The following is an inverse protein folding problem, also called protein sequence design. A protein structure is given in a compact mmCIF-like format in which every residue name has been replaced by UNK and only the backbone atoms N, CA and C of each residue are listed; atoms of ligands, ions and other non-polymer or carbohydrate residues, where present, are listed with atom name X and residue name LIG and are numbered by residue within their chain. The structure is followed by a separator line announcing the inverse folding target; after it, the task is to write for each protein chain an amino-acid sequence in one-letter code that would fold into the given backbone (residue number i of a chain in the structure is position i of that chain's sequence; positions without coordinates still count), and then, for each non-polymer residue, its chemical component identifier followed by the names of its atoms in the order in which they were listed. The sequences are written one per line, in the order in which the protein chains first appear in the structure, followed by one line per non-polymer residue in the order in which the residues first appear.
data_IF_150066932340
#
_entry.id   IF_150066932340
#
_cell.length_a   1.000
_cell.length_b   1.000
_cell.length_c   1.000
_cell.angle_alpha   90.00
_cell.angle_beta   90.00
_cell.angle_gamma   90.00
#
_symmetry.space_group_name_H-M   'P 1'
#
loop_
_entity.id
_entity.type
_entity.pdbx_description
1 polymer ?
#
# COMPACT_ATOMS: atom_id res chain seq x y z
N UNK A 1 -14.46 -20.48 7.95
CA UNK A 1 -14.34 -18.87 8.19
C UNK A 1 -13.38 -18.16 8.69
N UNK A 2 -12.12 -18.81 8.30
CA UNK A 2 -10.85 -18.19 8.17
C UNK A 2 -10.96 -17.42 6.52
N UNK A 3 -10.90 -18.26 5.54
CA UNK A 3 -10.83 -17.52 4.42
C UNK A 3 -11.70 -16.09 4.11
N UNK A 4 -12.86 -16.02 4.50
CA UNK A 4 -13.69 -14.92 4.07
C UNK A 4 -12.99 -13.54 4.70
N UNK A 5 -12.64 -13.97 6.24
CA UNK A 5 -11.76 -12.85 7.11
C UNK A 5 -10.54 -12.32 6.64
N UNK A 6 -9.63 -13.75 5.93
CA UNK A 6 -8.21 -13.04 5.39
C UNK A 6 -8.89 -11.80 4.25
N UNK A 7 -9.63 -12.77 3.29
CA UNK A 7 -10.09 -11.63 1.73
C UNK A 7 -10.59 -10.22 2.66
N UNK A 8 -11.48 -9.87 3.66
CA UNK A 8 -11.58 -9.23 3.92
C UNK A 8 -10.77 -8.00 4.81
N UNK A 9 -9.53 -8.70 5.48
CA UNK A 9 -8.73 -7.99 6.16
C UNK A 9 -7.38 -7.64 4.98
N UNK A 10 -7.35 -8.04 4.08
CA UNK A 10 -6.80 -7.89 2.86
C UNK A 10 -7.49 -6.27 2.08
N UNK A 11 -8.73 -6.65 2.07
CA UNK A 11 -9.43 -5.76 1.50
C UNK A 11 -9.69 -4.13 1.96
N UNK A 12 -10.00 -4.62 3.98
CA UNK A 12 -9.81 -3.47 4.28
C UNK A 12 -7.86 -2.85 4.42
N UNK A 13 -7.07 -3.26 4.70
CA UNK A 13 -5.82 -2.70 4.45
C UNK A 13 -5.55 -2.16 2.97
N UNK A 14 -6.18 -2.53 2.10
CA UNK A 14 -6.06 -1.90 0.75
C UNK A 14 -6.87 -0.62 0.56
N UNK A 15 -7.76 -0.71 0.98
CA UNK A 15 -8.95 0.92 1.24
C UNK A 15 -8.14 1.53 1.75
N UNK A 16 -7.99 0.96 3.19
CA UNK A 16 -6.95 2.24 3.52
C UNK A 16 -5.61 2.59 3.25
N UNK A 17 -4.96 1.80 2.19
CA UNK A 17 -3.80 2.17 1.79
C UNK A 17 -3.99 3.17 0.46
N UNK A 18 -4.87 2.54 -0.23
CA UNK A 18 -5.54 3.29 -1.61
C UNK A 18 -6.01 4.95 -1.24
N UNK A 19 -6.80 5.19 -0.41
CA UNK A 19 -7.41 6.44 0.36
C UNK A 19 -5.90 7.01 0.09
N UNK A 20 -5.19 6.78 1.15
CA UNK A 20 -4.05 7.83 1.16
C UNK A 20 -3.20 7.73 -0.16
N UNK A 21 -3.29 6.73 -0.48
CA UNK A 21 -2.34 6.95 -1.63
C UNK A 21 -2.78 7.91 -2.90
N UNK A 22 -4.36 7.98 -2.62
CA UNK A 22 -5.15 8.98 -3.80
C UNK A 22 -4.60 10.24 -3.09
N UNK A 23 -5.32 10.95 -1.88
CA UNK A 23 -5.38 11.74 -0.60
C UNK A 23 -3.41 12.86 -1.22
N UNK A 24 -2.53 11.55 -1.13
CA UNK A 24 -1.22 12.14 -1.18
C UNK A 24 -1.09 12.43 -2.69
N UNK A 25 -1.59 12.12 -3.77
CA UNK A 25 -0.93 12.29 -4.84
C UNK A 25 -1.60 13.25 -5.45
N UNK A 26 -3.47 12.93 -5.31
CA UNK A 26 -4.17 14.42 -5.48
C UNK A 26 -3.67 15.51 -4.70
N UNK A 27 -3.62 15.84 -3.73
CA UNK A 27 -2.74 17.48 -3.18
C UNK A 27 -1.52 17.61 -3.78
N UNK A 28 -0.39 16.51 -4.07
CA UNK A 28 0.65 16.53 -4.21
C UNK A 28 0.68 17.85 -5.72
N UNK A 29 -0.51 16.74 -6.60
CA UNK A 29 -0.80 17.09 -7.29
C UNK A 29 -1.00 18.85 -7.63
N UNK A 30 -2.20 18.66 -7.05
CA UNK A 30 -2.72 19.97 -7.19
C UNK A 30 -1.98 21.41 -6.65
N UNK A 31 -1.19 20.90 -5.64
CA UNK A 31 0.02 21.95 -5.40
C UNK A 31 1.11 21.96 -6.06
N UNK A 32 1.45 21.34 -6.98
CA UNK A 32 2.29 21.31 -7.92
C UNK A 32 1.74 22.18 -8.92
N UNK A 33 0.56 21.67 -9.50
CA UNK A 33 -0.14 22.65 -10.88
C UNK A 33 -0.35 24.20 -10.28
N UNK A 34 -0.64 23.89 -8.80
CA UNK A 34 -1.25 25.81 -8.58
C UNK A 34 0.95 26.22 -8.50
N UNK A 35 1.46 25.78 -7.93
CA UNK A 35 2.87 26.61 -7.98
C UNK A 35 3.28 26.81 -9.17
N UNK A 36 3.13 26.02 -10.39
CA UNK A 36 3.77 25.45 -11.53
C UNK A 36 3.01 27.20 -12.33
N UNK A 37 1.44 27.17 -12.04
CA UNK A 37 0.78 28.68 -12.59
C UNK A 37 1.37 29.93 -11.85
N UNK A 38 1.49 29.88 -10.87
CA UNK A 38 1.82 31.05 -9.97
C UNK A 38 3.65 31.23 -10.06
N UNK A 39 4.64 30.17 -10.77
CA UNK A 39 6.12 30.45 -11.68
C UNK A 39 5.43 31.12 -13.22
N UNK A 40 4.28 31.31 -13.76
CA UNK A 40 3.93 32.07 -14.42
C UNK A 40 4.39 33.64 -14.42
N UNK A 41 3.55 34.05 -12.90
CA UNK A 41 3.22 35.23 -13.09
C UNK A 41 4.32 36.01 -11.71
N UNK A 42 4.94 35.09 -10.87
CA UNK A 42 6.01 35.86 -9.97
C UNK A 42 7.11 35.81 -9.91
N UNK A 43 7.75 34.44 -10.02
CA UNK A 43 9.41 33.61 -10.03
C UNK A 43 9.20 32.45 -11.05
N UNK A 44 10.59 32.34 -11.66
CA UNK A 44 10.70 31.14 -12.35
C UNK A 44 11.23 29.84 -11.39
N UNK A 45 11.34 30.47 -10.27
CA UNK A 45 11.90 29.32 -8.72
C UNK A 45 10.75 28.48 -8.67
N UNK A 46 9.43 28.91 -8.99
CA UNK A 46 8.58 28.66 -8.37
C UNK A 46 8.33 26.79 -9.15
N UNK A 47 8.54 27.03 -10.39
CA UNK A 47 8.65 25.72 -11.34
C UNK A 47 9.24 24.58 -10.51
N UNK A 48 10.64 24.75 -9.90
CA UNK A 48 11.39 23.81 -9.15
C UNK A 48 10.75 23.73 -8.18
N UNK A 49 10.25 24.51 -7.27
CA UNK A 49 9.44 23.84 -6.47
C UNK A 49 7.98 23.26 -6.37
N UNK A 50 7.16 23.47 -7.55
CA UNK A 50 6.39 22.38 -8.54
C UNK A 50 6.63 20.90 -8.45
N UNK A 51 7.79 21.01 -9.14
CA UNK A 51 8.50 19.86 -9.21
C UNK A 51 9.05 18.66 -8.63
N UNK A 52 9.64 19.50 -6.86
CA UNK A 52 9.77 18.81 -6.02
C UNK A 52 9.17 18.65 -5.03
N UNK A 53 8.18 19.10 -5.12
CA UNK A 53 6.39 18.79 -4.44
C UNK A 53 5.45 17.57 -4.85
N UNK A 54 5.69 17.48 -6.24
CA UNK A 54 4.97 16.63 -7.12
C UNK A 54 5.72 15.18 -7.17
N UNK A 55 7.05 15.18 -6.97
CA UNK A 55 7.94 14.06 -7.22
C UNK A 55 8.14 13.32 -5.59
N UNK A 56 8.22 14.24 -4.80
CA UNK A 56 7.66 13.82 -3.39
C UNK A 56 6.68 13.46 -2.98
N UNK A 57 5.58 13.68 -3.66
CA UNK A 57 4.14 13.28 -3.72
C UNK A 57 4.39 11.74 -4.17
N UNK A 58 4.97 11.02 -5.34
CA UNK A 58 5.34 10.37 -5.67
C UNK A 58 5.67 9.15 -4.87
N UNK A 59 7.34 10.04 -4.61
CA UNK A 59 7.78 8.56 -3.71
C UNK A 59 7.27 8.33 -2.46
N UNK A 60 6.10 9.22 -1.72
CA UNK A 60 5.51 8.88 -0.94
C UNK A 60 4.71 7.88 -1.09
N UNK A 61 3.69 7.88 -2.04
CA UNK A 61 3.14 7.15 -2.87
C UNK A 61 3.40 5.78 -3.13
N UNK A 62 4.73 5.85 -3.20
CA UNK A 62 5.11 4.62 -3.78
C UNK A 62 5.81 3.71 -2.26
N UNK A 63 5.99 4.49 -1.40
CA UNK A 63 6.82 4.28 -0.16
C UNK A 63 5.23 3.54 0.86
N UNK A 64 3.95 3.65 1.00
CA UNK A 64 2.95 3.14 1.06
C UNK A 64 2.75 2.71 -0.01
N UNK A 65 3.15 2.13 -0.84
CA UNK A 65 2.20 0.81 -1.73
C UNK A 65 3.22 -0.24 -1.39
N UNK A 66 4.30 0.30 -0.98
CA UNK A 66 5.70 -1.04 -0.54
C UNK A 66 5.01 -1.45 0.80
N UNK A 67 4.70 -0.48 1.67
CA UNK A 67 4.33 -1.31 3.00
C UNK A 67 3.07 -1.69 2.89
N UNK A 68 2.09 -1.34 2.22
CA UNK A 68 0.96 -2.64 1.89
C UNK A 68 1.38 -3.59 1.30
N UNK A 69 1.95 -3.70 0.09
CA UNK A 69 2.19 -5.01 -0.31
C UNK A 69 3.11 -5.72 0.44
N UNK A 70 3.89 -5.69 1.25
CA UNK A 70 5.05 -6.16 2.76
C UNK A 70 3.53 -7.00 3.49
N UNK A 71 2.58 -5.85 4.35
CA UNK A 71 2.26 -6.31 4.93
C UNK A 71 1.02 -7.58 4.25
N UNK A 72 0.37 -7.18 3.21
CA UNK A 72 -0.25 -8.04 2.35
C UNK A 72 0.48 -9.79 2.12
N UNK A 73 2.12 -9.39 2.10
CA UNK A 73 2.60 -10.90 1.58
C UNK A 73 3.16 -11.21 2.83
N UNK A 74 3.04 -10.64 4.37
CA UNK A 74 3.36 -11.18 5.50
C UNK A 74 1.97 -11.83 5.93
N UNK A 75 0.80 -11.42 5.67
CA UNK A 75 -0.35 -11.88 6.02
C UNK A 75 -0.99 -12.82 4.62
N UNK A 76 -0.43 -12.91 3.81
CA UNK A 76 -0.41 -14.07 3.01
C UNK A 76 0.49 -15.32 2.91
N UNK A 77 2.01 -15.02 3.49
CA UNK A 77 2.95 -15.74 3.59
C UNK A 77 2.62 -17.33 4.96
N UNK A 78 1.92 -16.38 6.23
CA UNK A 78 1.65 -17.39 7.53
C UNK A 78 0.13 -17.20 8.00
N UNK A 79 -0.91 -17.08 7.14
CA UNK A 79 -2.75 -17.19 7.14
C UNK A 79 -2.73 -17.52 8.77
N UNK A 80 -1.79 -19.25 9.07
CA UNK A 80 -2.57 -19.89 10.07
C UNK A 80 -1.86 -19.13 11.46
N UNK A 81 -0.51 -18.50 11.27
CA UNK A 81 -0.16 -17.77 12.65
C UNK A 81 -0.73 -16.68 13.03
N UNK A 82 -1.25 -15.80 11.98
CA UNK A 82 -2.43 -15.19 12.56
C UNK A 82 -3.50 -15.55 12.89
N UNK A 83 -4.10 -16.98 12.24
CA UNK A 83 -5.53 -17.67 13.15
C UNK A 83 -4.89 -17.93 14.32
N UNK A 84 -4.14 -18.70 14.73
CA UNK A 84 -3.68 -19.14 15.69
C UNK A 84 -3.33 -18.03 17.05
N UNK A 85 -3.08 -17.07 16.42
CA UNK A 85 -2.53 -16.15 17.86
C UNK A 85 -3.89 -15.12 18.04
N UNK A 86 -4.88 -15.03 17.07
CA UNK A 86 -6.18 -14.31 17.48
C UNK A 86 -7.12 -15.30 18.08
N UNK A 87 -7.23 -16.41 17.36
CA UNK A 87 -8.04 -17.65 18.46
C UNK A 87 -7.66 -17.72 19.73
N UNK A 88 -6.45 -18.12 20.19
CA UNK A 88 -5.49 -17.79 21.13
C UNK A 88 -5.66 -17.11 21.84
N UNK A 89 -5.38 -15.57 21.33
CA UNK A 89 -5.88 -14.03 22.26
C UNK A 89 -6.90 -13.86 22.45
N UNK A 90 -7.89 -14.42 21.76
CA UNK A 90 -9.75 -14.53 21.89
C UNK A 90 -10.19 -14.95 22.68
N UNK A 91 -9.88 -16.12 23.18
CA UNK A 91 -9.82 -16.73 24.11
C UNK A 91 -9.19 -16.55 25.30
N UNK A 92 -8.22 -15.80 25.12
CA UNK A 92 -7.65 -15.58 26.25
C UNK A 92 -7.90 -13.97 27.03
N UNK A 93 -8.08 -13.62 26.27
CA UNK A 93 -8.27 -12.04 26.41
C UNK A 93 -9.42 -11.81 27.88
N UNK A 94 -10.22 -12.82 27.93
CA UNK A 94 -11.22 -12.73 28.92
C UNK A 94 -10.71 -13.31 29.90
N UNK A 95 -9.88 -14.14 29.79
CA UNK A 95 -9.15 -14.84 31.18
C UNK A 95 -8.12 -15.02 31.80
N UNK A 96 -6.96 -13.65 31.05
CA UNK A 96 -5.78 -13.37 31.40
C UNK A 96 -5.21 -12.11 30.52
N UNK A 97 -4.38 -11.10 31.47
CA UNK A 97 -3.54 -10.22 31.19
C UNK A 97 -2.59 -10.05 29.79
N UNK A 98 -2.37 -9.08 29.42
CA UNK A 98 -1.20 -9.13 28.05
C UNK A 98 0.25 -9.71 28.59
N UNK A 99 0.62 -9.51 29.74
CA UNK A 99 1.76 -9.88 30.12
C UNK A 99 1.68 -11.66 30.30
N UNK A 100 0.41 -12.24 31.34
CA UNK A 100 0.64 -13.72 30.91
C UNK A 100 0.22 -14.45 29.77
N UNK A 101 -0.37 -13.86 29.18
CA UNK A 101 -0.45 -14.45 27.47
C UNK A 101 0.44 -14.75 26.73
N UNK A 102 1.40 -13.62 26.91
CA UNK A 102 2.64 -13.58 26.47
C UNK A 102 3.89 -14.80 26.93
N UNK A 103 3.64 -14.82 28.33
CA UNK A 103 4.35 -15.81 28.94
C UNK A 103 3.77 -17.57 28.90
N UNK A 104 2.65 -17.35 28.55
CA UNK A 104 1.97 -19.10 28.16
C UNK A 104 2.04 -19.37 26.80
N UNK A 105 2.17 -18.78 25.72
CA UNK A 105 2.16 -18.92 24.28
C UNK A 105 3.97 -19.29 24.12
N UNK A 106 4.64 -18.56 25.15
CA UNK A 106 6.19 -19.36 25.39
C UNK A 106 6.25 -20.75 25.80
N UNK A 107 5.31 -21.03 26.90
CA UNK A 107 5.65 -22.28 27.55
C UNK A 107 4.70 -23.47 27.72
N UNK A 108 3.58 -23.25 26.80
CA UNK A 108 2.57 -24.39 26.43
C UNK A 108 3.04 -25.03 24.97
N UNK A 109 2.97 -26.40 25.00
CA UNK A 109 3.00 -27.50 24.12
C UNK A 109 1.95 -26.87 23.34
N UNK A 110 2.33 -26.92 22.04
CA UNK A 110 1.76 -26.70 20.48
C UNK A 110 0.90 -27.90 20.00
N UNK A 111 -0.10 -27.92 20.45
CA UNK A 111 -1.09 -28.96 19.74
C UNK A 111 -1.74 -28.99 19.08
N UNK A 112 -1.86 -29.34 17.84
CA UNK A 112 -2.27 -28.89 16.46
C UNK A 112 -4.23 -29.32 16.68
N UNK A 113 -4.85 -28.00 16.49
CA UNK A 113 -5.82 -28.00 17.07
C UNK A 113 -6.95 -28.90 15.53
N UNK A 114 -7.70 -30.01 15.71
CA UNK A 114 -8.22 -30.84 15.00
C UNK A 114 -9.61 -29.80 13.59
N UNK A 115 -9.76 -28.47 14.37
CA UNK A 115 -10.15 -27.63 13.65
C UNK A 115 -9.61 -27.11 13.17
N UNK A 116 -8.26 -26.39 13.34
CA UNK A 116 -7.22 -25.99 12.23
C UNK A 116 -6.97 -26.65 11.14
N UNK A 117 -7.21 -28.08 11.60
CA UNK A 117 -7.33 -29.07 9.63
C UNK A 117 -8.48 -29.13 8.67
N UNK A 118 -8.97 -28.77 9.83
CA UNK A 118 -10.42 -29.02 9.06
C UNK A 118 -10.47 -27.88 8.03
N UNK A 119 -9.77 -26.42 8.46
CA UNK A 119 -9.98 -25.03 7.80
C UNK A 119 -8.39 -24.74 6.44
N UNK A 120 -7.80 -25.85 7.02
CA UNK A 120 -6.37 -25.90 5.43
C UNK A 120 -6.87 -26.27 4.25
N UNK A 121 -7.82 -27.23 4.31
CA UNK A 121 -8.62 -27.52 2.63
C UNK A 121 -9.15 -26.02 2.15
N UNK A 122 -9.96 -25.44 2.82
CA UNK A 122 -10.67 -24.18 1.88
C UNK A 122 -9.44 -23.10 1.90
N UNK A 123 -8.86 -22.82 2.95
CA UNK A 123 -7.26 -22.21 2.58
C UNK A 123 -6.70 -22.17 1.44
N UNK A 124 -6.31 -23.69 1.23
CA UNK A 124 -5.49 -23.63 0.09
C UNK A 124 -6.36 -23.87 -1.46
N UNK A 125 -7.36 -24.59 -0.81
CA UNK A 125 -8.79 -24.00 -2.40
C UNK A 125 -8.55 -22.57 -2.53
N UNK A 126 -8.34 -21.70 -1.40
CA UNK A 126 -8.64 -20.16 -1.82
C UNK A 126 -7.19 -19.13 -2.10
N UNK A 127 -6.22 -20.39 -1.76
CA UNK A 127 -5.17 -19.73 -2.27
C UNK A 127 -4.88 -18.68 -3.93
N UNK A 128 -5.55 -19.40 -4.65
CA UNK A 128 -5.35 -19.10 -6.00
C UNK A 128 -5.97 -17.78 -5.64
N UNK A 129 -6.97 -17.33 -5.03
CA UNK A 129 -7.51 -16.21 -5.87
C UNK A 129 -7.44 -15.43 -4.35
N UNK A 130 -6.99 -15.43 -3.47
CA UNK A 130 -5.71 -14.54 -2.65
C UNK A 130 -4.43 -13.95 -3.66
N UNK A 131 -4.06 -14.85 -4.39
CA UNK A 131 -2.81 -14.38 -5.08
C UNK A 131 -3.12 -13.91 -6.78
N UNK A 132 -4.92 -13.81 -6.99
CA UNK A 132 -5.30 -12.81 -7.98
C UNK A 132 -5.08 -11.89 -7.43
N UNK A 133 -5.65 -11.79 -6.31
CA UNK A 133 -6.55 -10.63 -5.77
C UNK A 133 -4.96 -9.75 -4.99
N UNK A 134 -3.66 -10.43 -4.88
CA UNK A 134 -2.44 -9.69 -5.08
C UNK A 134 -2.18 -8.98 -5.62
N UNK A 135 -2.07 -9.90 -6.91
CA UNK A 135 -1.47 -9.20 -8.21
C UNK A 135 -2.52 -7.76 -8.87
N UNK A 136 -3.87 -8.22 -8.40
CA UNK A 136 -4.69 -7.34 -9.19
C UNK A 136 -4.59 -5.95 -8.36
N UNK A 137 -4.43 -6.18 -7.11
CA UNK A 137 -4.21 -4.81 -6.46
C UNK A 137 -2.76 -4.23 -6.47
N UNK A 138 -1.58 -4.77 -7.01
CA UNK A 138 -0.57 -4.32 -7.14
C UNK A 138 -0.87 -3.67 -8.49
N UNK A 139 -1.28 -4.16 -9.54
CA UNK A 139 -1.79 -3.39 -10.93
C UNK A 139 -2.44 -2.27 -10.76
N UNK A 140 -3.44 -2.49 -9.85
CA UNK A 140 -4.43 -1.34 -9.47
C UNK A 140 -3.75 0.23 -9.19
N UNK A 141 -2.73 -0.36 -7.94
CA UNK A 141 -2.14 1.00 -7.35
C UNK A 141 -0.92 1.37 -8.65
N UNK A 142 -0.81 1.00 -9.23
CA UNK A 142 0.53 0.89 -10.55
C UNK A 142 0.22 1.91 -11.41
N UNK A 143 -1.09 1.48 -11.88
CA UNK A 143 -2.01 1.72 -13.01
C UNK A 143 -2.54 3.22 -12.45
N UNK A 144 -2.97 3.40 -11.33
CA UNK A 144 -3.76 4.89 -10.52
C UNK A 144 -2.20 5.85 -10.27
N UNK A 145 -0.91 5.81 -9.89
CA UNK A 145 0.24 6.41 -9.76
C UNK A 145 0.64 6.65 -11.07
N UNK A 146 0.80 5.82 -12.22
CA UNK A 146 1.25 6.15 -13.47
C UNK A 146 0.06 7.12 -14.07
N UNK A 147 -1.27 7.29 -14.37
CA UNK A 147 -2.05 7.60 -14.99
C UNK A 147 -2.42 8.85 -14.24
N UNK A 148 -2.47 8.83 -13.27
CA UNK A 148 -2.03 10.24 -12.37
C UNK A 148 -1.00 10.95 -12.76
N UNK A 149 0.37 10.61 -12.37
CA UNK A 149 1.33 11.13 -12.21
C UNK A 149 1.55 11.53 -14.36
N UNK A 150 1.25 10.86 -15.26
CA UNK A 150 1.22 11.43 -16.39
C UNK A 150 0.01 12.25 -16.71
N UNK A 151 -0.80 12.57 -16.26
CA UNK A 151 -1.96 13.54 -16.60
C UNK A 151 -1.88 14.82 -15.63
N UNK A 152 -0.50 14.87 -14.84
CA UNK A 152 -0.15 16.07 -14.06
C UNK A 152 1.03 16.47 -15.18
N UNK A 153 1.70 15.50 -15.13
CA UNK A 153 3.39 16.17 -16.41
C UNK A 153 2.77 16.58 -17.27
N UNK A 154 1.84 16.56 -17.95
CA UNK A 154 1.23 17.21 -19.60
C UNK A 154 0.97 18.97 -19.11
N UNK A 155 -0.02 19.02 -18.30
CA UNK A 155 0.28 20.31 -17.99
C UNK A 155 0.74 20.89 -17.54
N UNK A 156 1.95 20.12 -16.61
CA UNK A 156 2.89 21.18 -16.15
C UNK A 156 4.08 21.28 -17.77
N UNK A 157 4.08 20.33 -18.76
CA UNK A 157 5.03 21.00 -19.83
C UNK A 157 4.54 21.72 -20.73
N UNK A 158 3.20 21.48 -20.90
CA UNK A 158 2.12 22.73 -21.65
C UNK A 158 2.12 23.69 -21.01
N UNK A 159 2.45 24.24 -19.55
CA UNK A 159 3.06 25.41 -18.73
C UNK A 159 4.33 25.76 -18.79
N UNK A 160 5.15 25.19 -18.65
CA UNK A 160 6.60 25.82 -18.20
C UNK A 160 7.30 25.47 -19.67
N UNK A 161 7.12 24.78 -20.40
CA UNK A 161 8.21 24.63 -22.19
C UNK A 161 8.72 24.17 -21.20
N UNK A 162 9.05 23.47 -20.53
CA UNK A 162 10.74 22.88 -19.66
C UNK A 162 10.97 21.62 -19.91
N UNK A 163 11.76 21.39 -20.63
CA UNK A 163 11.75 19.91 -21.46
C UNK A 163 12.83 19.06 -20.52
N UNK A 164 13.77 20.13 -19.63
CA UNK A 164 14.46 19.21 -18.42
C UNK A 164 13.54 18.70 -17.37
N UNK A 165 12.80 19.86 -17.01
CA UNK A 165 11.92 19.29 -16.01
C UNK A 165 11.18 18.26 -16.26
N UNK A 166 10.60 18.06 -17.34
CA UNK A 166 9.49 16.49 -17.91
C UNK A 166 10.72 15.93 -17.60
N UNK A 167 12.27 15.52 -18.04
CA UNK A 167 12.80 14.92 -18.39
C UNK A 167 12.94 13.67 -16.70
N UNK A 168 13.29 15.15 -16.26
CA UNK A 168 13.25 14.70 -14.46
C UNK A 168 12.20 13.97 -13.85
N UNK A 169 10.73 14.65 -13.96
CA UNK A 169 9.73 13.84 -13.44
C UNK A 169 9.48 12.13 -13.99
N UNK A 170 9.73 12.02 -15.16
CA UNK A 170 9.75 10.95 -16.09
C UNK A 170 10.64 9.98 -15.15
N UNK A 171 11.48 10.38 -15.22
CA UNK A 171 12.99 9.97 -14.80
C UNK A 171 12.62 9.11 -13.07
N UNK A 172 11.94 10.19 -12.08
CA UNK A 172 11.59 9.69 -11.58
C UNK A 172 10.42 8.55 -11.37
N UNK A 173 9.55 8.63 -11.76
CA UNK A 173 8.53 8.24 -12.14
C UNK A 173 9.20 6.80 -12.52
N UNK A 174 9.94 6.45 -13.66
CA UNK A 174 10.55 5.27 -13.90
C UNK A 174 11.47 4.48 -13.03
N UNK A 175 12.23 5.63 -12.05
CA UNK A 175 12.88 4.68 -11.28
C UNK A 175 11.60 4.46 -10.10
N UNK A 176 10.53 4.68 -9.74
CA UNK A 176 8.99 4.45 -8.61
C UNK A 176 8.79 3.12 -9.53
N UNK A 177 8.85 3.04 -10.73
CA UNK A 177 8.29 2.02 -11.89
C UNK A 177 9.12 0.82 -11.47
N UNK A 178 10.42 0.72 -11.55
CA UNK A 178 11.08 -0.23 -11.45
C UNK A 178 11.23 -1.04 -10.38
N UNK A 179 11.26 -0.41 -9.01
CA UNK A 179 11.07 -0.93 -7.61
C UNK A 179 9.38 -1.31 -7.50
N UNK A 180 8.91 -1.16 -8.34
CA UNK A 180 7.10 -1.96 -7.90
C UNK A 180 7.42 -3.20 -9.16
#
# INVERSE_FOLDING_TARGET
MLSEYIAHRIQEIYEKAYNKLVLILASSAMASVLLSGLALLTSPAFKYLAVAVFSSGILLAERIHKRTLEKTRKLLSNPEREATARRYLAVLKDLYTSDEILHRMLTEPQIEDPIAMREKKPIAASAPFFKARYVALKTRSKIVLTATSLSITLPHFIVTKDLILMVTVVTILLIARKVI
#
